data_IF_560526179398
#
_entry.id   IF_560526179398
#
_cell.length_a   1.000
_cell.length_b   1.000
_cell.length_c   1.000
_cell.angle_alpha   90.00
_cell.angle_beta   90.00
_cell.angle_gamma   90.00
#
_symmetry.space_group_name_H-M   'P 1'
#
loop_
_entity.id
_entity.type
_entity.pdbx_description
1 polymer ?
#
# COMPACT_ATOMS: atom_id res chain seq x y z
N UNK A 1 11.57 -19.28 24.95
CA UNK A 1 12.40 -18.06 24.79
C UNK A 1 13.70 -18.84 24.90
N UNK A 2 14.62 -18.73 24.10
CA UNK A 2 15.78 -19.47 24.25
C UNK A 2 16.57 -18.30 24.39
N UNK A 3 18.00 -18.33 24.96
CA UNK A 3 19.11 -17.45 25.56
C UNK A 3 19.68 -16.92 24.56
N UNK A 4 19.45 -17.54 23.01
CA UNK A 4 19.94 -17.08 21.78
C UNK A 4 18.92 -15.75 21.43
N UNK A 5 17.75 -15.85 21.80
CA UNK A 5 16.60 -15.10 21.67
C UNK A 5 16.54 -14.25 22.60
N UNK A 6 16.92 -14.17 23.42
CA UNK A 6 17.26 -13.15 24.71
C UNK A 6 18.15 -12.02 24.75
N UNK A 7 19.21 -12.93 23.79
CA UNK A 7 20.50 -12.23 23.31
C UNK A 7 20.39 -11.54 21.93
N UNK A 8 19.72 -11.82 21.21
CA UNK A 8 19.17 -10.94 19.99
C UNK A 8 18.14 -10.04 20.23
N UNK A 9 16.95 -9.74 20.75
CA UNK A 9 15.80 -8.93 21.51
C UNK A 9 16.78 -7.86 22.26
N UNK A 10 17.72 -8.29 23.25
CA UNK A 10 18.78 -7.55 23.45
C UNK A 10 19.94 -6.56 22.97
N UNK A 11 20.21 -7.08 21.88
CA UNK A 11 21.06 -6.31 21.05
C UNK A 11 20.50 -5.56 20.30
N UNK A 12 19.24 -5.54 19.31
CA UNK A 12 18.83 -4.78 18.14
C UNK A 12 17.69 -3.57 19.26
N UNK A 13 17.68 -2.77 18.59
CA UNK A 13 16.51 -1.60 19.38
C UNK A 13 15.09 -2.20 18.01
N UNK A 14 14.30 -1.50 19.11
CA UNK A 14 12.69 -1.65 18.41
C UNK A 14 12.80 -0.86 16.86
N UNK A 15 13.42 -0.14 16.96
CA UNK A 15 13.50 0.79 14.89
C UNK A 15 14.50 -0.75 14.32
N UNK A 16 15.04 -1.38 14.59
CA UNK A 16 16.25 -2.57 13.93
C UNK A 16 15.12 -3.37 13.58
N UNK A 17 14.42 -3.84 14.75
CA UNK A 17 13.27 -4.95 14.40
C UNK A 17 12.43 -4.85 13.72
N UNK A 18 11.80 -3.57 13.41
CA UNK A 18 10.78 -3.00 12.31
C UNK A 18 11.47 -2.72 10.95
N UNK A 19 12.85 -2.00 11.12
CA UNK A 19 13.59 -2.14 9.44
C UNK A 19 13.66 -3.27 8.94
N UNK A 20 13.78 -4.42 10.16
CA UNK A 20 14.07 -5.92 9.57
C UNK A 20 13.08 -6.54 8.89
N UNK A 21 11.19 -6.56 10.06
CA UNK A 21 10.37 -6.29 9.31
C UNK A 21 10.15 -6.01 7.75
N UNK A 22 9.84 -4.76 7.95
CA UNK A 22 9.53 -4.18 6.62
C UNK A 22 10.99 -4.20 5.44
N UNK A 23 12.00 -4.72 5.54
CA UNK A 23 13.13 -5.25 4.46
C UNK A 23 12.55 -6.62 3.99
N UNK A 24 11.07 -7.42 4.58
CA UNK A 24 11.03 -8.90 4.19
C UNK A 24 9.82 -8.63 3.14
N UNK A 25 10.37 -9.34 1.69
CA UNK A 25 9.62 -8.79 0.76
C UNK A 25 8.26 -9.42 1.10
N UNK A 26 7.66 -10.52 1.64
CA UNK A 26 6.00 -11.08 1.48
C UNK A 26 5.66 -9.62 2.50
N UNK A 27 5.69 -9.38 3.59
CA UNK A 27 5.49 -8.43 4.06
C UNK A 27 5.53 -7.10 3.48
N UNK A 28 6.49 -6.53 2.46
CA UNK A 28 6.22 -5.35 1.59
C UNK A 28 4.96 -5.88 0.57
N UNK A 29 5.28 -6.75 -0.16
CA UNK A 29 4.09 -7.49 -0.78
C UNK A 29 2.43 -7.45 -0.64
N UNK A 30 2.22 -7.96 0.92
CA UNK A 30 1.23 -7.59 1.44
C UNK A 30 1.14 -6.22 2.21
N UNK A 31 1.46 -5.15 2.64
CA UNK A 31 1.28 -3.90 2.74
C UNK A 31 1.24 -3.19 1.22
N UNK A 32 1.57 -3.27 0.40
CA UNK A 32 1.33 -2.72 -0.89
C UNK A 32 0.15 -3.46 -1.60
N UNK A 33 -0.40 -5.19 -1.73
CA UNK A 33 -1.82 -5.79 -2.13
C UNK A 33 -3.09 -4.86 -0.77
N UNK A 34 -2.64 -4.17 0.26
CA UNK A 34 -3.49 -2.87 1.03
C UNK A 34 -3.86 -2.19 0.42
N UNK A 35 -2.49 -1.03 -0.27
CA UNK A 35 -2.70 -0.01 -0.56
C UNK A 35 -3.67 0.18 -2.29
N UNK A 36 -2.96 -1.02 -2.92
CA UNK A 36 -3.16 -1.52 -4.11
C UNK A 36 -4.39 -2.07 -4.45
N UNK A 37 -4.78 -3.29 -4.32
CA UNK A 37 -5.36 -4.26 -4.22
C UNK A 37 -6.93 -3.98 -3.10
N UNK A 38 -6.98 -4.03 -2.03
CA UNK A 38 -8.05 -3.78 -1.48
C UNK A 38 -8.67 -1.97 -1.56
N UNK A 39 -7.90 -1.28 -1.57
CA UNK A 39 -8.16 -0.06 -1.06
C UNK A 39 -8.69 0.57 -2.14
N UNK A 40 -7.44 0.91 -3.41
CA UNK A 40 -7.61 1.89 -4.60
C UNK A 40 -8.28 0.86 -5.64
N UNK A 41 -8.20 -0.42 -5.68
CA UNK A 41 -9.28 -1.23 -6.38
C UNK A 41 -10.54 -1.82 -5.88
N UNK A 42 -10.37 -2.13 -5.19
CA UNK A 42 -11.65 -3.24 -4.14
C UNK A 42 -12.66 -2.26 -3.88
N UNK A 43 -12.16 -1.22 -3.01
CA UNK A 43 -12.95 -0.22 -2.41
C UNK A 43 -13.52 1.35 -3.17
N UNK A 44 -12.06 0.98 -4.11
CA UNK A 44 -11.85 2.55 -4.67
C UNK A 44 -11.72 3.68 -3.97
N UNK A 45 -10.93 3.56 -2.93
CA UNK A 45 -10.69 4.73 -1.60
C UNK A 45 -9.26 5.53 -2.01
N UNK A 46 -8.79 6.38 -1.77
CA UNK A 46 -7.57 7.16 -1.45
C UNK A 46 -7.28 6.61 0.24
N UNK A 47 -5.91 7.23 0.73
CA UNK A 47 -5.47 6.81 1.90
C UNK A 47 -6.19 7.84 3.15
N UNK A 48 -7.15 8.79 2.30
CA UNK A 48 -8.46 9.25 3.35
C UNK A 48 -9.16 8.47 3.29
N UNK A 49 -9.50 7.20 3.00
CA UNK A 49 -10.81 6.85 3.08
C UNK A 49 -11.66 7.35 1.62
N UNK A 50 -11.21 8.02 1.39
CA UNK A 50 -12.56 9.01 0.24
C UNK A 50 -12.31 8.25 -1.26
N UNK A 51 -13.31 8.19 -1.69
CA UNK A 51 -14.04 7.79 -2.80
C UNK A 51 -13.13 8.44 -3.92
N UNK A 52 -12.41 7.85 -4.86
CA UNK A 52 -11.59 8.29 -6.05
C UNK A 52 -12.80 8.66 -6.97
N UNK A 53 -13.83 8.36 -6.97
CA UNK A 53 -15.03 8.96 -7.98
C UNK A 53 -15.37 10.45 -7.35
N UNK A 54 -14.92 10.75 -6.05
CA UNK A 54 -15.58 12.49 -5.76
C UNK A 54 -14.24 12.78 -5.58
N UNK A 55 -13.58 12.49 -5.79
CA UNK A 55 -11.74 13.47 -6.38
C UNK A 55 -11.71 13.83 -7.98
N UNK A 56 -11.51 12.64 -8.51
CA UNK A 56 -11.29 12.54 -9.82
C UNK A 56 -12.54 12.54 -10.81
N UNK A 57 -13.78 12.27 -10.29
CA UNK A 57 -14.94 12.19 -11.19
C UNK A 57 -14.93 11.02 -11.79
N UNK A 58 -15.77 10.65 -12.47
CA UNK A 58 -16.43 9.76 -13.01
C UNK A 58 -15.18 8.85 -14.23
N UNK A 59 -15.96 7.98 -14.68
CA UNK A 59 -15.34 7.63 -16.38
C UNK A 59 -16.31 8.17 -17.02
N UNK A 60 -15.39 8.63 -18.55
CA UNK A 60 -16.45 9.32 -19.73
C UNK A 60 -17.04 8.12 -20.09
N UNK A 61 -18.45 8.35 -20.65
CA UNK A 61 -19.26 7.73 -21.41
C UNK A 61 -18.54 6.90 -22.37
N UNK A 62 -17.57 7.40 -23.50
CA UNK A 62 -16.75 6.47 -24.02
C UNK A 62 -16.09 5.41 -23.12
N UNK A 63 -15.36 5.63 -22.17
CA UNK A 63 -15.01 4.68 -21.57
C UNK A 63 -15.73 3.74 -21.38
N UNK A 64 -17.12 3.80 -20.41
CA UNK A 64 -17.96 2.95 -20.34
C UNK A 64 -18.41 2.05 -21.23
N UNK A 65 -18.51 2.62 -22.41
CA UNK A 65 -19.01 2.12 -23.50
C UNK A 65 -18.06 1.41 -24.47
N UNK A 66 -16.89 1.08 -23.78
CA UNK A 66 -15.49 0.63 -24.69
C UNK A 66 -15.14 -0.61 -23.56
N UNK A 67 -15.81 -0.70 -22.12
CA UNK A 67 -15.15 -1.34 -20.77
C UNK A 67 -16.59 -1.62 -20.11
N UNK A 68 -17.75 -2.53 -21.08
CA UNK A 68 -18.89 -2.83 -20.03
C UNK A 68 -18.70 -3.49 -18.36
N UNK A 69 -17.55 -3.85 -18.19
CA UNK A 69 -16.70 -4.48 -17.06
C UNK A 69 -16.20 -3.09 -16.08
N UNK A 70 -16.44 -1.84 -16.56
CA UNK A 70 -16.23 -0.48 -15.73
C UNK A 70 -17.40 -0.11 -14.87
N UNK A 71 -17.71 0.33 -13.87
CA UNK A 71 -19.32 0.88 -13.75
C UNK A 71 -18.86 2.34 -13.58
N UNK A 72 -19.66 3.64 -13.64
CA UNK A 72 -20.01 4.94 -13.16
C UNK A 72 -20.21 5.22 -11.71
N UNK A 73 -20.14 4.33 -10.98
CA UNK A 73 -20.37 4.08 -9.51
C UNK A 73 -18.88 3.19 -8.96
N UNK A 74 -18.52 2.59 -9.58
CA UNK A 74 -17.10 2.21 -9.15
C UNK A 74 -15.82 2.26 -9.90
N UNK A 75 -15.14 3.82 -9.65
CA UNK A 75 -14.02 4.10 -10.29
C UNK A 75 -12.73 3.83 -9.62
N UNK A 76 -12.22 2.67 -10.30
CA UNK A 76 -10.75 1.98 -9.27
C UNK A 76 -9.34 2.43 -10.72
N UNK A 77 -8.45 2.37 -10.00
CA UNK A 77 -7.37 2.98 -11.36
C UNK A 77 -6.58 1.66 -11.82
N UNK A 78 -7.75 0.82 -12.21
CA UNK A 78 -7.53 -0.05 -13.25
C UNK A 78 -7.57 -0.05 -14.63
N UNK A 79 -6.23 0.20 -14.75
CA UNK A 79 -6.09 0.36 -15.97
C UNK A 79 -4.47 -0.60 -15.89
N UNK A 80 -4.31 -1.80 -16.90
CA UNK A 80 -3.17 -2.79 -16.38
C UNK A 80 -2.21 -2.33 -16.27
N UNK A 81 -1.40 -3.11 -15.31
CA UNK A 81 0.15 -3.41 -14.59
C UNK A 81 0.87 -2.18 -14.25
N UNK A 82 0.45 -0.97 -15.38
CA UNK A 82 2.70 -0.18 -15.01
C UNK A 82 2.27 0.78 -13.79
N UNK A 83 1.24 1.30 -13.74
CA UNK A 83 0.77 1.90 -12.53
C UNK A 83 0.75 0.83 -11.11
N UNK A 84 0.32 0.22 -11.00
CA UNK A 84 0.08 -0.92 -10.21
C UNK A 84 1.21 -1.31 -9.81
N UNK A 85 2.46 -1.78 -10.75
CA UNK A 85 3.49 -2.69 -10.91
C UNK A 85 4.63 -1.57 -10.32
N UNK A 86 4.28 -0.39 -10.54
CA UNK A 86 5.37 0.82 -9.77
C UNK A 86 5.24 1.03 -8.46
N UNK A 87 4.34 0.79 -7.59
CA UNK A 87 3.99 0.20 -6.47
C UNK A 87 5.31 0.22 -5.39
N UNK A 88 6.02 0.95 -4.91
CA UNK A 88 7.56 0.31 -3.83
C UNK A 88 6.80 0.41 -2.39
N UNK A 89 7.45 0.00 -1.19
CA UNK A 89 7.62 0.36 0.13
C UNK A 89 8.94 0.64 0.09
N UNK A 90 8.86 1.64 0.89
CA UNK A 90 10.70 2.09 1.37
C UNK A 90 10.80 1.73 2.99
N UNK A 91 11.56 1.23 3.96
CA UNK A 91 11.14 1.01 4.94
C UNK A 91 12.35 2.34 5.33
N UNK A 92 12.17 3.47 6.28
CA UNK A 92 12.74 4.47 7.04
C UNK A 92 13.72 3.69 8.34
N UNK A 93 14.94 4.77 8.42
CA UNK A 93 15.48 3.75 9.52
C UNK A 93 15.08 3.92 10.98
N UNK A 94 13.93 4.68 11.13
CA UNK A 94 13.02 5.10 12.52
C UNK A 94 12.23 3.71 12.51
N UNK A 95 12.13 2.78 11.59
CA UNK A 95 10.97 1.48 11.59
C UNK A 95 9.75 2.33 11.38
N UNK A 96 9.55 3.06 10.55
CA UNK A 96 8.65 3.81 9.41
C UNK A 96 8.23 3.20 8.35
N UNK A 97 7.20 3.53 7.48
CA UNK A 97 7.72 3.40 6.13
C UNK A 97 6.98 4.00 4.84
N UNK A 98 7.35 4.49 3.59
CA UNK A 98 6.58 4.90 2.79
C UNK A 98 6.25 4.37 1.48
N UNK A 99 5.03 4.50 1.24
CA UNK A 99 4.25 3.82 0.00
C UNK A 99 4.83 4.91 -1.49
N UNK A 100 5.25 4.95 -2.32
CA UNK A 100 5.42 5.34 -3.46
C UNK A 100 4.81 4.52 -4.81
N UNK A 101 4.65 5.65 -5.81
CA UNK A 101 4.56 5.16 -7.30
C UNK A 101 5.00 5.87 -7.93
N UNK A 102 4.65 5.54 -9.29
CA UNK A 102 5.15 6.36 -10.39
C UNK A 102 4.02 6.78 -11.29
N UNK A 103 3.70 7.99 -10.80
CA UNK A 103 2.11 8.47 -10.99
C UNK A 103 1.83 9.33 -12.73
N UNK A 104 3.15 8.84 -13.64
CA UNK A 104 2.92 9.25 -15.20
C UNK A 104 2.13 7.99 -15.46
N UNK A 105 1.28 7.94 -16.36
CA UNK A 105 0.51 7.63 -16.96
C UNK A 105 0.41 8.84 -18.93
N UNK A 106 0.66 7.76 -19.44
CA UNK A 106 0.98 8.63 -20.79
C UNK A 106 1.39 10.17 -20.83
N UNK A 107 2.49 10.73 -20.22
CA UNK A 107 2.51 12.32 -20.12
C UNK A 107 1.64 13.07 -19.27
N UNK A 108 0.50 12.02 -18.44
CA UNK A 108 0.09 12.90 -17.28
C UNK A 108 0.16 12.33 -16.21
N UNK A 109 0.64 13.08 -15.09
CA UNK A 109 0.16 12.42 -13.75
C UNK A 109 -0.69 12.07 -13.17
N UNK A 110 -1.31 10.93 -12.66
CA UNK A 110 -2.50 10.22 -12.09
C UNK A 110 -2.61 11.29 -10.96
N UNK A 111 -1.69 12.05 -10.14
CA UNK A 111 -1.97 12.96 -9.37
C UNK A 111 -2.79 14.15 -9.50
N UNK A 112 -2.36 14.86 -10.79
CA UNK A 112 -3.30 15.79 -11.02
C UNK A 112 -4.95 15.45 -11.50
N UNK A 113 -5.26 14.42 -11.13
CA UNK A 113 -6.53 14.00 -11.51
C UNK A 113 -6.90 13.51 -9.64
N UNK A 114 -6.34 12.26 -9.48
CA UNK A 114 -6.92 11.59 -8.06
C UNK A 114 -6.23 12.43 -6.88
N UNK A 115 -5.27 13.09 -6.97
CA UNK A 115 -4.47 13.74 -5.87
C UNK A 115 -3.31 12.19 -5.60
N UNK A 116 -2.22 13.05 -4.49
CA UNK A 116 -1.07 11.92 -3.86
C UNK A 116 -1.42 11.26 -2.81
N UNK A 117 -2.99 11.71 -2.55
CA UNK A 117 -3.21 10.36 -1.49
C UNK A 117 -3.79 9.15 -1.53
N UNK A 118 -3.55 8.96 -3.24
CA UNK A 118 -3.57 7.33 -3.41
C UNK A 118 -2.30 6.47 -3.27
N UNK A 119 -1.38 6.95 -2.82
CA UNK A 119 0.09 6.56 -1.90
C UNK A 119 -0.76 6.69 -0.30
N UNK A 120 -0.59 5.52 -0.11
CA UNK A 120 -0.82 5.23 1.39
C UNK A 120 -2.14 4.72 2.12
N UNK A 121 -1.93 4.06 3.24
CA UNK A 121 -3.04 3.05 3.48
C UNK A 121 -4.25 4.21 4.54
N UNK A 122 -5.44 4.12 4.50
CA UNK A 122 -6.51 4.05 5.30
C UNK A 122 -6.50 3.66 6.23
N UNK A 123 -7.01 3.95 7.30
CA UNK A 123 -6.62 3.35 8.71
C UNK A 123 -7.02 2.35 8.86
N UNK A 124 -8.29 1.51 7.99
CA UNK A 124 -8.75 0.08 8.34
C UNK A 124 -7.26 -1.26 7.63
N UNK A 125 -6.87 -0.52 6.67
CA UNK A 125 -5.79 -1.41 6.27
C UNK A 125 -4.24 -0.52 6.74
N UNK A 126 -3.98 0.27 7.26
CA UNK A 126 -2.59 0.84 8.36
C UNK A 126 -3.02 -0.41 9.35
N UNK A 127 -4.08 -0.62 10.16
CA UNK A 127 -4.16 -1.42 11.47
C UNK A 127 -3.64 -2.34 10.52
N UNK A 128 -4.24 -3.26 9.24
CA UNK A 128 -3.82 -4.72 9.03
C UNK A 128 -2.22 -4.62 8.59
N UNK A 129 -1.90 -3.66 8.18
CA UNK A 129 -0.19 -3.54 8.36
C UNK A 129 0.95 -3.44 9.59
N UNK A 130 -0.01 -3.34 10.42
CA UNK A 130 0.29 -2.97 11.52
C UNK A 130 0.30 -4.68 12.36
N UNK A 131 -1.03 -5.17 11.90
CA UNK A 131 -0.76 -6.71 12.29
C UNK A 131 0.18 -7.44 11.67
N UNK A 132 0.55 -7.41 10.29
CA UNK A 132 1.70 -8.12 9.43
C UNK A 132 2.80 -7.48 10.22
N UNK A 133 3.69 -6.57 10.39
CA UNK A 133 4.69 -6.55 10.92
C UNK A 133 4.97 -6.46 12.33
N UNK A 134 3.94 -6.72 12.96
CA UNK A 134 4.24 -7.25 14.42
C UNK A 134 3.97 -8.86 14.83
N UNK A 135 3.21 -9.22 13.53
CA UNK A 135 3.51 -11.00 13.61
C UNK A 135 5.03 -11.50 12.74
N UNK A 136 5.57 -10.07 11.90
CA UNK A 136 6.79 -10.66 11.73
C UNK A 136 7.61 -10.54 12.26
N UNK A 137 7.57 -9.49 13.08
CA UNK A 137 8.38 -9.37 14.51
C UNK A 137 8.56 -10.24 15.34
N UNK A 138 7.69 -10.82 16.01
CA UNK A 138 7.16 -12.30 16.66
C UNK A 138 8.29 -13.05 15.79
N UNK A 139 7.81 -13.33 14.89
CA UNK A 139 8.81 -14.42 14.17
C UNK A 139 10.32 -14.31 14.23
N UNK A 140 11.18 -12.84 14.28
CA UNK A 140 12.16 -12.79 14.34
C UNK A 140 12.64 -13.15 15.57
N UNK A 141 11.89 -12.60 16.36
CA UNK A 141 12.33 -12.10 17.87
C UNK A 141 12.19 -14.25 17.92
N UNK A 142 10.74 -15.04 17.77
CA UNK A 142 10.85 -16.56 18.35
C UNK A 142 11.89 -17.65 17.29
N UNK A 143 12.44 -16.94 16.38
CA UNK A 143 13.77 -17.63 15.26
C UNK A 143 14.82 -17.56 16.13
#
# INVERSE_FOLDING_TARGET
>A
MTIAQIQRFAKASISDLLVMALRDSQVQDAILELNTQAQLFDLGEDSEGIKLSAIGGSYSSVTLALHPEKSKDKITLRDTGKYYDSFKLTPESTGDFKITSNPNKNGRSLFERWGDKVEGLNEGNYQKALDIIEQKVLEIILK
#
